data_IF_773702060493
#
_entry.id   IF_773702060493
#
_cell.length_a   1.000
_cell.length_b   1.000
_cell.length_c   1.000
_cell.angle_alpha   90.00
_cell.angle_beta   90.00
_cell.angle_gamma   90.00
#
_symmetry.space_group_name_H-M   'P 1'
#
loop_
_entity.id
_entity.type
_entity.pdbx_description
1 polymer ?
#
# COMPACT_ATOMS: atom_id res chain seq x y z
N UNK A 1 3.55 -26.39 19.18
CA UNK A 1 4.95 -26.50 19.38
C UNK A 1 5.54 -25.99 17.62
N UNK A 2 6.28 -25.29 17.43
CA UNK A 2 6.50 -24.65 16.15
C UNK A 2 7.41 -25.43 15.49
N UNK A 3 7.84 -24.80 13.96
CA UNK A 3 8.90 -25.58 13.22
C UNK A 3 8.10 -27.08 12.69
N UNK A 4 7.17 -27.50 12.81
CA UNK A 4 6.45 -28.95 12.29
C UNK A 4 6.70 -29.47 11.38
N UNK A 5 7.24 -29.94 10.10
CA UNK A 5 6.92 -30.57 8.97
C UNK A 5 5.37 -31.15 8.88
N UNK A 6 5.30 -32.14 10.08
CA UNK A 6 3.97 -33.18 10.34
C UNK A 6 3.10 -32.57 11.41
N UNK A 7 2.17 -32.74 11.55
CA UNK A 7 1.09 -32.41 12.56
C UNK A 7 0.48 -33.46 12.70
N UNK A 8 -0.28 -33.51 13.65
CA UNK A 8 -1.45 -34.77 14.06
C UNK A 8 -2.75 -34.25 13.59
N UNK A 9 -3.78 -35.34 13.11
CA UNK A 9 -4.79 -35.35 12.29
C UNK A 9 -5.86 -34.57 13.06
N UNK A 10 -5.91 -34.12 14.28
CA UNK A 10 -6.49 -33.15 14.72
C UNK A 10 -6.33 -31.85 14.48
N UNK A 11 -5.03 -31.11 13.92
CA UNK A 11 -4.93 -30.08 13.25
C UNK A 11 -5.28 -30.13 11.74
N UNK A 12 -5.30 -30.82 11.32
CA UNK A 12 -5.70 -30.86 9.32
C UNK A 12 -6.68 -29.45 9.27
N UNK A 13 -7.88 -29.73 9.77
CA UNK A 13 -8.94 -28.41 9.32
C UNK A 13 -8.47 -27.11 9.39
N UNK A 14 -7.51 -26.74 10.58
CA UNK A 14 -6.90 -25.40 10.66
C UNK A 14 -6.16 -25.42 9.28
N UNK A 15 -4.90 -26.26 9.51
CA UNK A 15 -3.77 -25.79 8.55
C UNK A 15 -4.15 -25.69 7.12
N UNK A 16 -5.17 -26.56 6.75
CA UNK A 16 -6.11 -26.42 5.80
C UNK A 16 -6.71 -24.90 5.07
N UNK A 17 -6.83 -24.39 6.70
CA UNK A 17 -7.97 -23.17 6.27
C UNK A 17 -6.68 -22.50 5.95
N UNK A 18 -5.48 -22.32 6.51
CA UNK A 18 -4.05 -21.66 6.96
C UNK A 18 -3.51 -21.40 5.45
N UNK A 19 -3.34 -22.54 4.72
CA UNK A 19 -2.79 -23.14 3.16
C UNK A 19 -3.82 -22.44 2.44
N UNK A 20 -5.37 -22.31 1.97
CA UNK A 20 -6.00 -21.29 1.31
C UNK A 20 -5.49 -19.88 1.62
N UNK A 21 -5.54 -19.70 2.79
CA UNK A 21 -5.39 -18.47 2.96
C UNK A 21 -4.03 -17.84 2.56
N UNK A 22 -3.17 -18.71 2.78
CA UNK A 22 -1.87 -18.01 1.82
C UNK A 22 -1.58 -18.07 0.27
N UNK A 23 -2.38 -18.60 -0.08
CA UNK A 23 -2.87 -19.03 -1.74
C UNK A 23 -3.66 -17.69 -2.08
N UNK A 24 -4.71 -17.19 -1.60
CA UNK A 24 -5.34 -16.08 -1.67
C UNK A 24 -4.20 -14.82 -1.39
N UNK A 25 -3.31 -15.04 -0.30
CA UNK A 25 -2.54 -13.53 0.10
C UNK A 25 -1.38 -13.82 -1.31
N UNK A 26 -1.14 -14.97 -2.14
CA UNK A 26 0.00 -14.83 -2.95
C UNK A 26 -1.24 -13.85 -4.24
N UNK A 27 -2.14 -14.66 -4.62
CA UNK A 27 -2.83 -13.54 -5.93
C UNK A 27 -2.77 -12.12 -5.46
N UNK A 28 -3.13 -12.03 -4.26
CA UNK A 28 -3.77 -10.73 -3.83
C UNK A 28 -2.50 -9.99 -4.28
N UNK A 29 -1.13 -10.18 -3.81
CA UNK A 29 0.55 -9.44 -3.90
C UNK A 29 0.52 -9.68 -5.65
N UNK A 30 0.08 -10.72 -6.38
CA UNK A 30 0.81 -10.41 -7.49
C UNK A 30 -0.69 -9.23 -8.34
N UNK A 31 -1.91 -9.35 -7.91
CA UNK A 31 -2.98 -8.55 -8.23
C UNK A 31 -1.93 -7.09 -8.04
N UNK A 32 -1.40 -6.57 -6.36
CA UNK A 32 -0.82 -5.65 -6.75
C UNK A 32 -0.16 -5.08 -7.74
N UNK A 33 0.86 -5.73 -7.65
CA UNK A 33 1.81 -5.72 -8.66
C UNK A 33 1.31 -4.94 -10.15
N UNK A 34 0.40 -5.85 -10.43
CA UNK A 34 -0.50 -5.14 -12.03
C UNK A 34 -1.12 -4.20 -11.79
N UNK A 35 -1.68 -3.46 -11.01
CA UNK A 35 -2.09 -2.45 -10.57
C UNK A 35 -1.09 -1.37 -10.41
N UNK A 36 -0.08 -1.57 -9.90
CA UNK A 36 1.14 -0.97 -9.77
C UNK A 36 1.10 -0.43 -10.78
N UNK A 37 1.74 -1.64 -12.36
CA UNK A 37 2.14 -1.42 -13.04
C UNK A 37 1.05 -1.06 -14.49
N UNK A 38 -0.09 -1.26 -13.99
CA UNK A 38 -1.34 -0.35 -14.80
C UNK A 38 -1.23 1.61 -14.40
N UNK A 39 -0.60 1.48 -13.32
CA UNK A 39 -1.07 3.01 -13.30
C UNK A 39 -0.10 3.69 -13.74
N UNK A 40 1.31 2.78 -13.86
CA UNK A 40 2.38 3.74 -14.29
C UNK A 40 1.92 4.01 -16.07
N UNK A 41 1.40 2.63 -16.61
CA UNK A 41 1.19 3.30 -18.01
C UNK A 41 0.13 3.87 -18.35
N UNK A 42 -0.95 4.24 -17.64
CA UNK A 42 -2.28 5.14 -18.07
C UNK A 42 -2.26 6.41 -18.18
N UNK A 43 -0.96 6.79 -17.22
CA UNK A 43 -0.74 8.32 -16.87
C UNK A 43 -1.63 9.33 -16.63
N UNK A 44 -2.29 8.31 -15.79
CA UNK A 44 -3.71 9.47 -15.36
C UNK A 44 -3.46 10.48 -14.46
N UNK A 45 -3.92 11.65 -14.61
CA UNK A 45 -3.67 13.20 -13.98
C UNK A 45 -4.53 13.35 -13.23
N UNK A 46 -3.91 14.00 -11.83
CA UNK A 46 -4.74 13.95 -10.27
C UNK A 46 -5.59 15.31 -10.62
N UNK A 47 -7.02 15.47 -10.74
CA UNK A 47 -7.26 17.05 -10.99
C UNK A 47 -7.63 17.12 -9.92
N UNK A 48 -7.74 16.83 -7.91
CA UNK A 48 -8.16 17.78 -6.93
C UNK A 48 -7.79 16.62 -5.91
N UNK A 49 -7.19 16.93 -5.06
CA UNK A 49 -6.43 16.48 -3.82
C UNK A 49 -7.64 16.35 -2.77
N UNK A 50 -7.74 14.61 -2.03
CA UNK A 50 -8.73 15.09 -1.25
C UNK A 50 -8.36 15.47 0.35
N UNK A 51 -7.13 15.83 0.52
CA UNK A 51 -6.65 16.02 1.63
C UNK A 51 -5.94 17.74 2.12
N UNK A 52 -6.60 18.60 1.41
CA UNK A 52 -5.70 20.33 1.32
C UNK A 52 -5.39 20.72 3.08
N UNK A 53 -5.77 19.73 3.91
CA UNK A 53 -5.47 20.77 5.29
C UNK A 53 -4.11 19.88 5.74
N UNK A 54 -2.99 18.90 5.03
CA UNK A 54 -1.86 18.78 5.03
C UNK A 54 -1.15 19.54 4.10
N UNK A 55 -0.05 19.79 4.39
CA UNK A 55 0.85 20.37 3.49
C UNK A 55 1.81 19.71 2.45
N UNK A 56 1.95 18.51 2.55
CA UNK A 56 2.10 17.78 1.07
C UNK A 56 1.63 17.83 0.20
N UNK A 57 0.32 18.08 0.20
CA UNK A 57 -0.86 17.87 -0.48
C UNK A 57 -1.23 19.49 -1.23
N UNK A 58 -0.83 20.21 -0.60
CA UNK A 58 -0.63 21.60 -1.67
C UNK A 58 0.73 21.47 -2.94
N UNK A 59 1.07 20.80 -2.79
CA UNK A 59 2.63 20.77 -3.82
C UNK A 59 2.11 20.51 -5.25
N UNK A 60 3.13 20.43 -6.39
CA UNK A 60 2.39 19.85 -7.21
C UNK A 60 2.97 17.60 -7.38
N UNK A 61 2.26 17.04 -8.25
CA UNK A 61 2.61 15.96 -8.25
C UNK A 61 3.16 15.69 -10.10
N UNK A 62 4.84 15.53 -9.70
CA UNK A 62 5.61 15.53 -8.58
C UNK A 62 6.00 16.63 -8.19
N UNK A 63 6.47 17.19 -6.69
CA UNK A 63 7.00 18.28 -6.23
C UNK A 63 8.31 18.71 -7.06
N UNK A 64 9.25 20.03 -7.30
CA UNK A 64 9.80 20.24 -7.60
C UNK A 64 10.84 19.67 -6.54
N UNK A 65 12.30 19.87 -7.01
CA UNK A 65 13.61 19.37 -6.55
C UNK A 65 13.60 20.34 -5.26
N UNK A 66 13.33 21.68 -5.38
CA UNK A 66 13.55 22.50 -4.33
C UNK A 66 11.46 23.13 -4.04
N UNK A 67 11.10 22.61 -3.07
CA UNK A 67 10.04 22.46 -3.17
C UNK A 67 9.58 23.69 -2.52
N UNK A 68 10.08 24.57 -1.96
CA UNK A 68 9.84 25.75 -0.85
C UNK A 68 11.03 26.77 -1.53
N UNK A 69 10.56 27.68 -1.70
CA UNK A 69 11.48 28.86 -1.91
C UNK A 69 11.17 29.79 -0.14
N UNK A 70 10.84 29.50 0.87
CA UNK A 70 10.44 29.80 1.94
C UNK A 70 9.89 28.72 2.96
N UNK A 71 10.60 28.24 4.15
CA UNK A 71 10.00 27.38 5.13
C UNK A 71 8.39 28.07 5.61
N UNK A 72 7.65 26.90 5.31
CA UNK A 72 6.01 27.28 5.97
C UNK A 72 6.00 27.68 7.19
N UNK A 73 5.32 28.68 8.28
CA UNK A 73 5.39 28.92 9.10
C UNK A 73 4.23 28.67 10.01
N UNK A 74 4.07 27.57 10.81
CA UNK A 74 3.16 27.27 11.46
C UNK A 74 2.44 27.95 12.37
N UNK A 75 1.32 29.01 12.47
CA UNK A 75 0.65 29.26 13.63
C UNK A 75 -0.34 28.61 14.31
N UNK A 76 0.19 28.13 15.75
CA UNK A 76 -0.22 27.78 16.99
C UNK A 76 -1.13 28.78 17.49
N UNK A 77 -2.37 29.26 17.73
CA UNK A 77 -3.11 29.69 18.68
C UNK A 77 -3.35 28.89 19.74
#
# INVERSE_FOLDING_TARGET
PRRYSNYPDLLTFWNIISSIGSMISLFSAILFMIIIWESLVSKRMIIFSPNFNMIEWTQNFPPAEHSYSEIPSIVSK
#
